data_IF_416943302072
#
_entry.id   IF_416943302072
#
_cell.length_a   1.000
_cell.length_b   1.000
_cell.length_c   1.000
_cell.angle_alpha   90.00
_cell.angle_beta   90.00
_cell.angle_gamma   90.00
#
_symmetry.space_group_name_H-M   'P 1'
#
loop_
_entity.id
_entity.type
_entity.pdbx_description
1 polymer ?
#
# COMPACT_ATOMS: atom_id res chain seq x y z
N UNK A 1 27.25 18.29 -1.82
CA UNK A 1 27.28 17.50 -2.86
C UNK A 1 26.29 16.90 -2.96
N UNK A 2 25.56 16.73 -4.13
CA UNK A 2 24.27 15.95 -4.31
C UNK A 2 24.36 15.21 -5.26
N UNK A 3 24.42 13.63 -5.44
CA UNK A 3 24.01 12.64 -6.44
C UNK A 3 22.60 12.97 -7.44
N UNK A 4 22.61 13.28 -8.18
CA UNK A 4 21.55 12.65 -9.29
C UNK A 4 21.62 11.41 -9.55
N UNK A 5 21.19 10.71 -9.63
CA UNK A 5 21.48 8.81 -10.87
C UNK A 5 20.41 9.48 -12.13
N UNK A 6 21.00 9.82 -13.29
CA UNK A 6 19.18 9.56 -14.13
C UNK A 6 19.22 7.97 -14.40
N UNK A 7 17.97 7.91 -15.34
CA UNK A 7 17.92 6.40 -15.72
C UNK A 7 18.76 6.45 -16.96
N UNK A 8 19.46 7.02 -17.54
CA UNK A 8 20.32 6.68 -18.42
C UNK A 8 22.00 6.10 -18.53
N UNK A 9 22.10 5.75 -17.05
CA UNK A 9 23.07 5.40 -16.39
C UNK A 9 24.11 6.16 -16.02
N UNK A 10 23.88 7.53 -16.30
CA UNK A 10 24.67 8.72 -16.18
C UNK A 10 24.31 9.17 -15.25
N UNK A 11 25.49 9.52 -14.21
CA UNK A 11 25.90 10.26 -13.11
C UNK A 11 25.75 11.95 -13.04
N UNK A 12 24.86 12.77 -12.69
CA UNK A 12 25.26 14.28 -12.66
C UNK A 12 25.10 14.37 -11.26
N UNK A 13 26.72 15.19 -11.15
CA UNK A 13 27.54 16.16 -9.90
C UNK A 13 26.99 17.02 -10.02
N UNK A 14 26.55 17.96 -9.28
CA UNK A 14 26.12 19.89 -8.89
C UNK A 14 26.92 19.81 -7.83
N UNK A 15 27.46 21.23 -8.10
CA UNK A 15 28.25 21.88 -7.00
C UNK A 15 27.79 22.56 -6.43
N UNK A 16 26.62 22.74 -5.50
CA UNK A 16 25.91 23.75 -5.11
C UNK A 16 27.15 24.87 -4.53
N UNK A 17 27.28 26.15 -4.78
CA UNK A 17 28.24 26.96 -4.09
C UNK A 17 26.71 27.97 -3.40
N UNK A 18 26.89 27.57 -2.08
CA UNK A 18 26.27 28.71 -0.88
C UNK A 18 26.78 30.17 -1.10
N UNK A 19 26.33 31.26 -1.82
CA UNK A 19 26.78 32.74 -1.10
C UNK A 19 25.33 32.99 0.36
N UNK A 20 25.98 33.98 1.04
CA UNK A 20 25.00 34.82 1.84
C UNK A 20 24.45 35.51 1.01
N UNK A 21 22.78 35.74 0.95
CA UNK A 21 22.50 36.94 0.58
C UNK A 21 21.95 37.87 1.30
N UNK A 22 21.22 39.22 1.27
CA UNK A 22 21.03 40.41 2.37
C UNK A 22 19.87 39.75 2.27
N UNK A 23 18.82 39.70 3.77
CA UNK A 23 17.69 39.14 3.59
C UNK A 23 16.90 40.22 3.08
N UNK A 24 16.75 41.41 2.94
CA UNK A 24 15.75 42.53 2.22
C UNK A 24 15.80 41.97 0.41
N UNK A 25 16.83 40.99 0.05
CA UNK A 25 17.09 40.56 -1.18
C UNK A 25 16.17 39.36 -1.48
N UNK A 26 15.19 38.61 -0.38
CA UNK A 26 14.67 37.51 -0.30
C UNK A 26 13.73 37.83 -0.34
N UNK A 27 12.33 37.95 -1.08
CA UNK A 27 11.13 37.69 -1.16
C UNK A 27 10.60 37.03 -0.07
N UNK A 28 9.93 37.10 1.17
CA UNK A 28 9.20 35.92 1.99
C UNK A 28 8.39 35.25 1.17
N UNK A 29 8.57 33.98 1.66
CA UNK A 29 7.58 33.10 1.57
C UNK A 29 6.36 32.75 2.19
N UNK A 30 5.47 32.70 1.63
CA UNK A 30 3.97 31.60 2.97
C UNK A 30 4.26 30.68 3.40
N UNK A 31 4.89 30.42 4.85
CA UNK A 31 5.33 29.06 5.15
C UNK A 31 3.98 28.09 5.46
N UNK A 32 4.48 26.73 4.71
CA UNK A 32 3.06 25.59 4.75
C UNK A 32 3.86 24.82 6.34
N UNK A 33 3.33 24.49 7.04
CA UNK A 33 3.43 23.32 7.97
C UNK A 33 3.07 21.81 7.41
N UNK A 34 4.47 21.27 7.07
CA UNK A 34 3.25 19.80 6.54
C UNK A 34 3.75 18.87 7.80
N UNK A 35 3.15 18.26 8.39
CA UNK A 35 3.34 16.89 9.74
C UNK A 35 3.64 15.64 9.06
N UNK A 36 4.36 15.02 9.32
CA UNK A 36 4.67 13.67 8.83
C UNK A 36 5.35 12.26 10.16
N UNK A 37 5.26 11.44 9.60
CA UNK A 37 6.21 10.29 10.51
C UNK A 37 7.17 9.84 9.59
N UNK A 38 8.13 10.22 9.60
CA UNK A 38 8.95 10.14 7.95
C UNK A 38 8.57 10.38 6.83
N UNK A 39 9.47 10.82 6.13
CA UNK A 39 9.24 11.05 5.10
C UNK A 39 9.93 10.00 4.26
N UNK A 40 9.32 9.75 2.61
CA UNK A 40 9.57 8.57 1.94
C UNK A 40 10.70 9.57 1.07
N UNK A 41 11.50 8.63 0.40
CA UNK A 41 12.62 9.33 -0.39
C UNK A 41 11.83 10.65 -1.37
N UNK A 42 10.58 10.01 -2.54
CA UNK A 42 9.92 10.91 -3.34
C UNK A 42 9.31 11.58 -2.81
N UNK A 43 8.60 12.17 -1.75
CA UNK A 43 8.03 12.77 -1.08
C UNK A 43 8.93 14.20 -0.75
N UNK A 44 10.25 13.82 -0.23
CA UNK A 44 11.12 14.68 0.52
C UNK A 44 11.75 15.00 -0.81
N UNK A 45 12.12 14.88 -2.32
CA UNK A 45 12.98 15.44 -3.12
C UNK A 45 11.97 16.27 -3.44
N UNK A 46 10.41 15.84 -3.70
CA UNK A 46 9.47 16.78 -4.03
C UNK A 46 9.20 17.79 -3.06
N UNK A 47 9.14 18.06 -1.89
CA UNK A 47 9.35 19.01 -1.48
C UNK A 47 10.91 19.83 -1.64
N UNK A 48 11.77 19.37 -1.50
CA UNK A 48 12.92 20.45 -2.15
C UNK A 48 12.77 20.95 -3.09
N UNK A 49 12.22 20.33 -4.53
CA UNK A 49 12.13 20.74 -5.93
C UNK A 49 10.67 21.69 -5.71
N UNK A 50 10.04 21.97 -4.91
CA UNK A 50 8.35 22.64 -4.73
C UNK A 50 8.87 23.96 -3.70
N UNK A 51 9.91 23.66 -3.05
CA UNK A 51 10.45 25.10 -2.16
C UNK A 51 11.87 25.32 -2.94
N UNK A 52 11.77 25.11 -3.95
CA UNK A 52 13.30 25.79 -5.08
C UNK A 52 12.31 26.45 -6.16
N UNK A 53 11.62 25.89 -6.44
CA UNK A 53 10.80 26.40 -8.01
C UNK A 53 9.38 27.09 -7.53
N UNK A 54 9.00 27.27 -6.26
CA UNK A 54 7.56 28.25 -5.83
C UNK A 54 8.13 29.80 -5.83
N UNK A 55 7.28 30.64 -6.05
CA UNK A 55 7.97 32.00 -6.01
C UNK A 55 7.19 32.34 -4.29
N UNK A 56 6.25 32.07 -4.05
CA UNK A 56 5.31 32.05 -2.57
C UNK A 56 5.31 31.60 -1.97
N UNK A 57 5.20 29.91 -2.20
CA UNK A 57 5.52 29.47 -0.81
C UNK A 57 6.48 28.26 -0.52
N UNK A 58 6.59 28.09 1.23
CA UNK A 58 7.25 27.11 1.52
C UNK A 58 6.93 25.96 2.26
N UNK A 59 7.07 24.54 1.90
CA UNK A 59 6.72 23.66 2.88
C UNK A 59 8.27 23.52 3.73
N UNK A 60 6.97 23.65 5.34
CA UNK A 60 8.18 23.45 6.85
C UNK A 60 7.87 22.30 7.10
N UNK A 61 8.85 21.06 6.93
CA UNK A 61 8.54 19.75 7.91
C UNK A 61 8.40 19.95 8.95
N UNK A 62 7.10 18.89 9.71
CA UNK A 62 7.31 18.86 10.98
C UNK A 62 7.70 17.22 11.33
N UNK A 63 8.58 16.45 11.63
CA UNK A 63 9.01 15.03 11.35
C UNK A 63 8.37 14.48 13.10
N UNK A 64 7.15 14.11 13.30
CA UNK A 64 6.42 13.80 14.38
C UNK A 64 7.07 12.08 14.54
N UNK A 65 8.45 11.10 13.99
CA UNK A 65 8.99 10.73 13.82
C UNK A 65 10.00 10.33 15.28
N UNK A 66 10.31 11.66 15.33
CA UNK A 66 11.38 12.76 16.45
C UNK A 66 10.97 11.96 17.94
N UNK A 67 9.86 11.79 18.28
CA UNK A 67 9.31 11.45 19.27
C UNK A 67 9.10 10.39 19.67
N UNK A 68 9.12 9.20 18.41
CA UNK A 68 9.12 7.84 18.99
C UNK A 68 10.33 7.45 20.38
N UNK A 69 9.95 6.50 20.81
CA UNK A 69 11.23 5.70 21.92
C UNK A 69 10.50 4.47 21.32
N UNK A 70 11.98 4.03 22.11
CA UNK A 70 12.19 2.08 22.37
C UNK A 70 11.06 1.52 23.16
N UNK A 71 10.36 2.43 23.79
CA UNK A 71 8.98 1.58 24.82
C UNK A 71 7.61 2.55 24.22
N UNK A 72 7.93 3.31 23.48
CA UNK A 72 6.88 4.08 23.24
C UNK A 72 6.67 4.37 21.44
N UNK A 73 6.62 3.80 20.54
CA UNK A 73 6.25 3.85 19.39
C UNK A 73 5.36 5.27 19.08
N UNK A 74 4.49 5.04 19.69
CA UNK A 74 3.18 5.74 19.51
C UNK A 74 3.26 7.39 20.04
N UNK A 75 4.40 7.60 20.54
CA UNK A 75 4.64 9.07 21.09
C UNK A 75 4.44 9.97 20.34
N UNK A 76 5.10 10.57 19.09
CA UNK A 76 5.05 11.04 17.60
C UNK A 76 3.31 11.10 17.15
N UNK A 77 2.34 10.15 17.46
CA UNK A 77 1.11 10.24 17.66
C UNK A 77 0.55 11.37 18.09
N UNK A 78 0.94 10.77 19.60
CA UNK A 78 -0.07 11.68 21.09
C UNK A 78 0.52 12.62 20.92
N UNK A 79 1.86 13.20 20.80
CA UNK A 79 2.13 14.42 20.37
C UNK A 79 1.88 15.60 19.81
N UNK A 80 1.34 15.10 18.36
CA UNK A 80 0.33 15.33 17.15
C UNK A 80 -0.48 15.84 17.40
N UNK A 81 -1.44 14.65 18.20
CA UNK A 81 -2.82 15.23 18.96
C UNK A 81 -3.10 16.20 19.77
N UNK A 82 -1.67 16.31 20.66
CA UNK A 82 -2.12 17.25 21.65
C UNK A 82 -2.09 18.64 20.97
N UNK A 83 -0.88 19.07 19.97
CA UNK A 83 -0.65 20.04 19.77
C UNK A 83 -1.71 19.83 18.40
N UNK A 84 -2.83 19.38 18.14
CA UNK A 84 -4.12 19.43 17.01
C UNK A 84 -5.37 20.31 18.48
N UNK A 85 -5.34 19.23 19.51
CA UNK A 85 -6.26 19.60 20.61
C UNK A 85 -6.31 20.81 20.86
N UNK A 86 -4.84 21.48 21.18
CA UNK A 86 -4.51 22.58 21.44
C UNK A 86 -4.51 24.18 20.37
N UNK A 87 -4.87 23.56 18.99
CA UNK A 87 -5.45 24.37 18.12
C UNK A 87 -3.86 24.74 17.10
N UNK A 88 -2.68 24.07 17.62
CA UNK A 88 -1.92 24.20 16.73
C UNK A 88 -1.51 23.33 15.76
N UNK A 89 -2.47 22.94 15.06
CA UNK A 89 -2.65 22.77 13.65
C UNK A 89 -1.93 22.46 12.58
N UNK A 90 -1.56 21.47 12.19
CA UNK A 90 -0.03 21.61 10.84
C UNK A 90 -1.22 22.29 9.47
N UNK A 91 -0.96 22.79 8.13
CA UNK A 91 -1.33 22.66 7.48
C UNK A 91 -1.76 21.68 6.43
N UNK A 92 -0.65 21.13 6.16
CA UNK A 92 -0.63 19.59 5.48
C UNK A 92 -0.41 18.32 6.46
N UNK A 93 -0.96 17.48 6.42
CA UNK A 93 -0.72 16.24 6.80
C UNK A 93 -0.61 15.21 5.59
N UNK A 94 1.02 14.51 6.40
CA UNK A 94 1.12 13.38 5.30
C UNK A 94 1.43 12.31 6.02
N UNK A 95 0.37 11.35 5.64
CA UNK A 95 0.55 10.10 6.58
C UNK A 95 0.74 8.73 5.30
N UNK A 96 1.92 8.09 6.43
CA UNK A 96 2.03 6.86 5.74
C UNK A 96 1.80 5.52 6.82
N UNK A 97 0.45 5.48 6.89
CA UNK A 97 -0.95 4.57 7.41
C UNK A 97 -0.77 4.53 8.92
N UNK A 98 -0.13 5.69 9.78
CA UNK A 98 -0.14 6.22 11.31
C UNK A 98 -1.37 6.69 11.83
N UNK A 99 -1.74 7.94 10.72
CA UNK A 99 -3.32 9.00 10.93
C UNK A 99 -4.25 8.51 11.11
N UNK A 100 -5.28 8.82 12.05
CA UNK A 100 -7.03 8.15 11.91
C UNK A 100 -7.15 9.42 11.50
N UNK A 101 -7.07 9.32 9.95
CA UNK A 101 -7.55 10.03 8.89
C UNK A 101 -8.98 10.10 8.96
N UNK A 102 -9.87 9.12 9.51
CA UNK A 102 -11.17 9.10 9.29
C UNK A 102 -11.92 9.61 9.99
N UNK A 103 -10.93 9.72 11.13
CA UNK A 103 -11.97 10.37 12.68
C UNK A 103 -11.21 11.81 12.66
N UNK A 104 -10.25 11.93 11.91
CA UNK A 104 -9.82 13.44 11.91
C UNK A 104 -11.07 14.25 11.06
N UNK A 105 -10.97 13.21 9.19
CA UNK A 105 -12.38 13.87 8.51
C UNK A 105 -13.57 13.98 9.94
N UNK A 106 -14.32 12.84 10.00
CA UNK A 106 -15.22 13.17 11.15
C UNK A 106 -15.59 13.68 11.68
N UNK A 107 -14.47 14.46 12.45
CA UNK A 107 -14.30 15.76 13.52
C UNK A 107 -14.45 16.89 12.23
N UNK A 108 -14.25 17.15 11.16
CA UNK A 108 -14.08 18.56 10.59
C UNK A 108 -12.83 18.90 10.55
N UNK A 109 -11.41 18.03 10.57
CA UNK A 109 -10.54 19.00 10.85
C UNK A 109 -9.80 18.68 9.48
N UNK A 110 -10.47 17.73 7.90
CA UNK A 110 -9.76 17.97 7.04
C UNK A 110 -10.83 18.28 5.48
N UNK A 111 -10.11 18.96 4.67
CA UNK A 111 -10.63 19.35 3.53
C UNK A 111 -10.96 18.49 2.43
N UNK A 112 -12.55 18.37 1.76
CA UNK A 112 -12.55 17.04 0.78
C UNK A 112 -11.81 17.89 -0.37
N UNK A 113 -10.95 17.45 -1.30
CA UNK A 113 -9.87 17.63 -2.02
C UNK A 113 -10.90 17.34 -3.60
N UNK A 114 -11.49 16.60 -3.86
CA UNK A 114 -12.33 16.98 -5.18
C UNK A 114 -12.63 18.04 -5.67
N UNK A 115 -13.37 19.20 -4.94
CA UNK A 115 -13.35 20.70 -5.27
C UNK A 115 -12.14 20.79 -6.08
N UNK A 116 -11.10 20.42 -5.58
CA UNK A 116 -9.49 21.50 -5.99
C UNK A 116 -9.22 20.27 -7.29
N UNK A 117 -9.37 19.17 -7.17
CA UNK A 117 -9.24 18.44 -8.55
C UNK A 117 -9.88 18.86 -9.56
N UNK A 118 -11.58 18.58 -9.30
CA UNK A 118 -12.13 19.43 -10.42
C UNK A 118 -12.14 21.02 -10.71
N UNK A 119 -11.41 21.73 -10.15
CA UNK A 119 -11.48 22.97 -10.33
C UNK A 119 -9.68 23.02 -11.81
N UNK A 120 -9.02 21.94 -11.48
CA UNK A 120 -7.86 22.23 -12.44
C UNK A 120 -7.68 21.31 -13.77
N UNK A 121 -7.17 21.63 -14.35
CA UNK A 121 -7.42 21.53 -15.61
C UNK A 121 -6.18 19.64 -16.14
N UNK A 122 -5.28 20.31 -14.92
CA UNK A 122 -4.18 19.75 -15.27
C UNK A 122 -4.16 18.01 -14.48
N UNK A 123 -5.12 18.06 -13.51
CA UNK A 123 -5.16 16.79 -12.99
C UNK A 123 -6.33 16.39 -12.60
N UNK A 124 -7.68 16.79 -13.50
CA UNK A 124 -8.94 16.39 -13.29
C UNK A 124 -9.22 15.02 -13.02
N UNK A 125 -10.39 14.58 -12.95
CA UNK A 125 -10.55 13.04 -12.45
C UNK A 125 -10.31 11.76 -13.99
N UNK A 126 -10.53 12.64 -15.06
CA UNK A 126 -10.37 11.92 -15.95
C UNK A 126 -8.85 11.36 -16.46
N UNK A 127 -7.81 12.33 -15.98
CA UNK A 127 -6.57 12.38 -15.94
C UNK A 127 -5.78 11.01 -14.92
N UNK A 128 -7.13 10.85 -13.67
CA UNK A 128 -6.18 10.15 -12.95
C UNK A 128 -6.44 8.80 -12.50
N UNK A 129 -6.04 7.60 -12.23
CA UNK A 129 -6.41 6.28 -11.92
C UNK A 129 -7.60 6.77 -10.69
N UNK A 130 -8.87 6.51 -10.95
CA UNK A 130 -9.95 7.01 -9.69
C UNK A 130 -10.15 6.03 -8.77
N UNK A 131 -9.81 4.36 -9.42
CA UNK A 131 -10.09 3.46 -8.31
C UNK A 131 -9.61 3.43 -7.03
N UNK A 132 -7.83 3.80 -6.56
CA UNK A 132 -7.31 4.61 -5.53
C UNK A 132 -8.02 5.16 -4.98
N UNK A 133 -8.44 6.48 -5.52
CA UNK A 133 -9.30 7.66 -4.72
C UNK A 133 -10.86 7.82 -4.60
N UNK A 134 -11.29 6.27 -5.23
CA UNK A 134 -12.67 6.22 -5.00
C UNK A 134 -12.58 5.63 -3.26
N UNK A 135 -11.63 4.48 -3.36
CA UNK A 135 -11.59 3.41 -2.18
C UNK A 135 -11.18 4.05 -0.87
N UNK A 136 -10.92 5.40 -1.40
CA UNK A 136 -10.55 6.49 -0.22
C UNK A 136 -11.68 7.59 0.75
N UNK A 137 -12.68 7.13 -0.35
CA UNK A 137 -13.89 8.12 0.24
C UNK A 137 -14.93 8.00 1.25
N UNK A 138 -14.78 8.99 1.92
CA UNK A 138 -15.82 8.74 2.97
C UNK A 138 -17.41 9.75 2.77
N UNK A 139 -17.96 9.43 2.31
CA UNK A 139 -19.50 9.47 2.21
C UNK A 139 -18.88 11.02 0.71
N UNK A 140 -18.31 10.00 -0.14
CA UNK A 140 -18.27 10.55 -1.32
C UNK A 140 -17.41 11.67 -1.70
N UNK A 141 -16.32 12.15 -0.69
CA UNK A 141 -15.26 13.13 -0.49
C UNK A 141 -14.29 12.53 0.27
N UNK A 142 -13.26 13.26 -0.58
CA UNK A 142 -11.92 12.73 -0.88
C UNK A 142 -10.95 13.62 0.21
N UNK A 143 -10.42 13.22 1.63
CA UNK A 143 -10.00 13.67 2.56
C UNK A 143 -8.35 13.97 2.51
N UNK A 144 -8.11 12.96 1.63
CA UNK A 144 -6.20 12.52 1.52
C UNK A 144 -6.13 11.89 0.11
N UNK A 145 -5.43 12.19 -0.89
CA UNK A 145 -4.89 11.93 -2.00
C UNK A 145 -3.24 11.32 -1.59
N UNK A 146 -3.58 10.03 -2.20
CA UNK A 146 -2.17 9.18 -2.26
C UNK A 146 -1.09 10.10 -3.58
N UNK A 147 -0.24 9.46 -3.32
CA UNK A 147 0.96 10.14 -4.05
C UNK A 147 1.36 9.11 -5.07
N UNK A 148 0.99 7.63 -4.94
CA UNK A 148 1.12 6.56 -6.00
C UNK A 148 -0.08 5.63 -5.39
N UNK A 149 0.45 4.36 -5.66
CA UNK A 149 -1.10 2.95 -5.51
C UNK A 149 0.23 1.27 -5.49
N UNK A 150 -0.39 0.81 -4.90
CA UNK A 150 0.00 -0.75 -4.99
C UNK A 150 -1.25 -0.94 -4.77
N UNK A 151 -1.34 -2.44 -4.84
CA UNK A 151 -2.56 -3.36 -4.34
C UNK A 151 -1.93 -4.63 -3.61
N UNK A 152 -2.38 -4.38 -2.31
CA UNK A 152 -2.29 -5.39 -1.47
C UNK A 152 -3.14 -6.85 -1.42
N UNK A 153 -2.45 -8.04 -1.67
CA UNK A 153 -3.48 -9.05 -2.38
C UNK A 153 -2.76 -10.43 -1.71
N UNK A 154 -3.50 -11.38 -1.91
CA UNK A 154 -2.70 -13.16 -1.88
C UNK A 154 -2.69 -13.59 -3.23
N UNK A 155 -1.77 -14.64 -3.75
CA UNK A 155 -1.89 -15.39 -4.72
C UNK A 155 -1.86 -16.83 -4.43
N UNK A 156 -2.66 -17.09 -5.29
CA UNK A 156 -2.53 -18.92 -5.55
C UNK A 156 -2.22 -19.40 -6.55
N UNK A 157 -2.60 -20.63 -6.89
CA UNK A 157 -2.02 -21.20 -8.56
C UNK A 157 -3.43 -21.64 -8.80
N UNK A 158 -3.80 -21.05 -10.12
CA UNK A 158 -4.98 -21.72 -11.07
C UNK A 158 -5.45 -22.80 -11.44
N UNK A 159 -4.81 -23.69 -10.98
CA UNK A 159 -4.91 -25.04 -10.36
C UNK A 159 -6.04 -25.37 -9.17
N UNK A 160 -5.22 -24.75 -8.60
CA UNK A 160 -5.68 -25.03 -7.25
C UNK A 160 -7.13 -23.96 -7.01
N UNK A 161 -7.16 -22.62 -7.38
CA UNK A 161 -8.19 -21.47 -7.11
C UNK A 161 -8.89 -21.06 -7.93
N UNK A 162 -8.91 -21.80 -9.23
CA UNK A 162 -9.83 -21.57 -10.46
C UNK A 162 -11.19 -22.60 -9.91
N UNK A 163 -12.44 -21.90 -9.98
CA UNK A 163 -13.56 -22.54 -10.01
C UNK A 163 -14.22 -22.28 -8.96
N UNK A 164 -13.78 -21.35 -8.02
CA UNK A 164 -14.50 -20.78 -6.47
C UNK A 164 -14.94 -19.14 -7.11
N UNK A 165 -16.32 -18.84 -6.99
CA UNK A 165 -17.10 -17.79 -7.88
C UNK A 165 -16.71 -16.50 -5.97
N UNK A 166 -16.38 -17.21 -5.17
CA UNK A 166 -16.14 -16.03 -4.08
C UNK A 166 -14.79 -16.22 -3.44
N UNK A 167 -14.52 -16.01 -2.54
CA UNK A 167 -13.16 -16.56 -1.59
C UNK A 167 -13.41 -16.03 -0.54
N UNK A 168 -14.58 -16.89 0.20
CA UNK A 168 -14.73 -16.56 1.44
C UNK A 168 -13.67 -17.89 2.25
N UNK A 169 -13.42 -17.64 3.86
CA UNK A 169 -12.61 -18.92 4.66
C UNK A 169 -13.09 -20.00 4.38
N UNK A 170 -14.61 -20.34 3.97
CA UNK A 170 -15.23 -21.38 3.78
C UNK A 170 -14.29 -22.29 2.52
N UNK A 171 -14.59 -21.11 1.54
CA UNK A 171 -13.58 -21.19 0.14
C UNK A 171 -12.16 -21.80 0.57
N UNK A 172 -11.09 -21.02 1.11
CA UNK A 172 -9.97 -21.10 2.28
C UNK A 172 -9.99 -22.43 1.89
N UNK A 173 -10.82 -22.90 2.69
CA UNK A 173 -10.66 -24.15 3.96
C UNK A 173 -10.56 -25.33 2.47
N UNK A 174 -11.92 -25.16 2.24
CA UNK A 174 -12.29 -26.54 0.73
C UNK A 174 -10.84 -26.53 0.08
N UNK A 175 -10.23 -25.11 -0.33
CA UNK A 175 -8.89 -25.20 -1.48
C UNK A 175 -8.16 -25.69 -0.56
N UNK A 176 -7.49 -25.49 0.35
CA UNK A 176 -6.75 -26.26 1.56
C UNK A 176 -6.87 -27.73 1.57
N UNK A 177 -7.67 -28.46 1.54
CA UNK A 177 -8.16 -29.88 1.95
C UNK A 177 -8.03 -29.94 0.68
N UNK A 178 -8.03 -29.89 -0.68
CA UNK A 178 -7.69 -30.62 -1.75
C UNK A 178 -5.86 -30.87 -1.88
N UNK A 179 -4.95 -29.91 -1.20
CA UNK A 179 -3.72 -30.18 -0.95
C UNK A 179 -3.01 -31.35 -0.45
N UNK A 180 -1.81 -31.98 -0.63
CA UNK A 180 -0.85 -32.72 0.12
C UNK A 180 -1.75 -32.38 1.50
N UNK A 181 -1.26 -33.75 2.43
CA UNK A 181 -1.24 -33.25 4.07
C UNK A 181 -0.38 -32.59 4.21
N UNK A 182 -0.19 -31.87 5.42
CA UNK A 182 0.65 -31.17 6.05
C UNK A 182 0.59 -29.63 5.16
N UNK A 183 -0.22 -29.49 4.20
CA UNK A 183 -0.01 -27.84 3.30
C UNK A 183 -0.76 -26.74 4.41
N UNK A 184 -0.02 -25.75 3.98
CA UNK A 184 -0.64 -24.36 5.04
C UNK A 184 -1.14 -23.55 4.01
N UNK A 185 -2.51 -22.52 4.88
CA UNK A 185 -2.71 -21.44 3.99
C UNK A 185 -1.57 -20.74 3.70
N UNK A 186 -1.18 -19.82 4.75
CA UNK A 186 0.35 -19.32 4.49
C UNK A 186 1.46 -19.98 4.51
N UNK A 187 2.71 -19.28 4.75
CA UNK A 187 3.92 -19.46 5.31
C UNK A 187 4.15 -19.87 6.51
N UNK A 188 4.73 -20.52 7.40
CA UNK A 188 5.02 -21.09 8.72
C UNK A 188 5.58 -19.69 9.23
N UNK A 189 6.03 -18.93 8.61
CA UNK A 189 6.70 -17.66 9.14
C UNK A 189 5.87 -16.71 10.02
N UNK A 190 4.92 -16.76 9.31
CA UNK A 190 3.41 -15.58 9.75
C UNK A 190 2.63 -16.45 11.03
N UNK A 191 3.00 -15.55 11.95
CA UNK A 191 2.74 -15.82 13.57
C UNK A 191 1.25 -15.01 13.33
N UNK A 192 0.70 -15.17 15.18
CA UNK A 192 -1.50 -14.99 15.17
C UNK A 192 -1.13 -13.53 15.19
N UNK A 193 0.11 -12.59 15.29
CA UNK A 193 -0.19 -11.14 15.25
C UNK A 193 -0.43 -10.70 14.09
N UNK A 194 0.51 -10.67 13.37
CA UNK A 194 0.44 -10.75 11.66
C UNK A 194 -0.38 -11.37 10.92
N UNK A 195 -0.74 -12.51 11.05
CA UNK A 195 -1.93 -12.85 10.75
C UNK A 195 -3.55 -12.32 11.67
N UNK A 196 -3.84 -11.95 12.40
CA UNK A 196 -4.31 -10.75 12.53
C UNK A 196 -4.85 -9.55 12.15
N UNK A 197 -3.64 -9.32 12.29
CA UNK A 197 -3.04 -7.66 11.57
C UNK A 197 -3.99 -7.43 10.26
N UNK A 198 -3.12 -8.81 9.23
CA UNK A 198 -3.77 -9.11 7.69
C UNK A 198 -5.54 -8.81 7.88
N UNK A 199 -5.76 -9.72 8.55
CA UNK A 199 -7.01 -10.34 8.60
C UNK A 199 -8.07 -9.03 8.85
N UNK A 200 -7.49 -8.23 9.75
CA UNK A 200 -8.42 -6.86 10.30
C UNK A 200 -8.07 -5.64 9.20
N UNK A 201 -6.74 -5.55 8.97
CA UNK A 201 -6.66 -4.73 7.80
C UNK A 201 -7.25 -4.35 6.66
N UNK A 202 -7.50 -5.63 5.97
CA UNK A 202 -7.89 -5.92 4.82
C UNK A 202 -9.61 -6.04 4.73
N UNK A 203 -9.96 -6.00 5.95
CA UNK A 203 -11.83 -6.39 6.36
C UNK A 203 -12.52 -5.37 7.28
N UNK A 204 -11.14 -4.49 7.29
CA UNK A 204 -12.08 -2.96 8.37
C UNK A 204 -13.06 -2.57 8.19
N UNK A 205 -13.49 -2.51 6.58
CA UNK A 205 -14.21 -1.74 6.45
C UNK A 205 -16.27 -2.88 6.27
N UNK A 206 -15.80 -4.08 7.02
CA UNK A 206 -16.90 -4.84 7.20
C UNK A 206 -16.84 -4.58 8.50
N UNK A 207 -16.06 -4.66 9.61
CA UNK A 207 -16.70 -4.36 11.21
C UNK A 207 -16.18 -3.10 11.32
N UNK A 208 -16.23 -2.13 10.99
CA UNK A 208 -16.28 -0.52 11.59
C UNK A 208 -16.40 0.69 10.44
N UNK A 209 -17.71 1.62 10.89
CA UNK A 209 -18.37 2.22 10.25
C UNK A 209 -17.99 3.93 11.03
N UNK A 210 -16.75 4.55 11.12
CA UNK A 210 -16.63 5.31 11.55
C UNK A 210 -17.48 6.62 11.39
N UNK A 211 -18.40 6.78 10.36
CA UNK A 211 -19.54 7.79 10.53
C UNK A 211 -20.25 7.84 11.05
N UNK A 212 -21.18 6.28 11.32
CA UNK A 212 -21.95 6.16 12.40
C UNK A 212 -21.67 5.54 13.80
N UNK A 213 -20.27 5.52 13.60
CA UNK A 213 -19.70 5.52 15.00
C UNK A 213 -20.22 3.84 15.95
N UNK A 214 -20.47 3.21 14.88
CA UNK A 214 -20.86 1.42 14.78
C UNK A 214 -19.63 0.86 14.53
N UNK A 215 -19.39 -0.64 15.27
CA UNK A 215 -19.02 -1.77 15.14
C UNK A 215 -19.47 -3.44 15.21
N UNK A 216 -18.75 -3.73 14.48
CA UNK A 216 -19.77 -5.12 14.30
C UNK A 216 -18.67 -6.59 14.65
N UNK A 217 -17.96 -6.27 15.69
CA UNK A 217 -16.85 -7.32 16.11
C UNK A 217 -17.34 -8.75 16.91
N UNK A 218 -19.27 -8.24 17.04
CA UNK A 218 -19.54 -9.71 17.72
C UNK A 218 -20.63 -9.81 16.88
N UNK A 219 -19.79 -10.24 15.70
CA UNK A 219 -19.93 -11.35 14.66
C UNK A 219 -20.07 -12.51 14.29
N UNK A 220 -20.53 -13.44 13.60
CA UNK A 220 -19.84 -14.73 13.01
C UNK A 220 -18.78 -14.96 12.61
N UNK A 221 -19.04 -13.69 11.35
CA UNK A 221 -17.83 -13.61 10.71
C UNK A 221 -16.27 -13.33 11.47
N UNK A 222 -16.39 -12.07 12.31
CA UNK A 222 -14.80 -11.90 12.96
C UNK A 222 -14.59 -13.03 13.87
N UNK A 223 -15.45 -14.22 14.25
CA UNK A 223 -15.28 -15.19 15.01
C UNK A 223 -14.88 -16.03 14.51
N UNK A 224 -15.21 -15.91 13.14
CA UNK A 224 -14.40 -17.19 12.53
C UNK A 224 -13.04 -16.75 11.79
N UNK A 225 -12.93 -15.34 11.73
CA UNK A 225 -11.91 -14.56 10.98
C UNK A 225 -10.57 -15.27 12.45
N UNK A 226 -11.27 -14.90 14.07
CA UNK A 226 -9.86 -15.49 14.89
C UNK A 226 -9.98 -16.66 15.03
N UNK A 227 -11.14 -17.42 14.98
CA UNK A 227 -10.61 -18.89 14.33
C UNK A 227 -9.65 -19.53 13.46
N UNK A 228 -9.38 -19.22 12.21
CA UNK A 228 -8.92 -18.68 11.12
C UNK A 228 -7.73 -18.32 11.45
N UNK A 229 -7.31 -17.39 12.49
CA UNK A 229 -5.97 -17.14 12.74
C UNK A 229 -4.91 -18.07 14.23
N UNK A 230 -6.11 -18.29 14.36
CA UNK A 230 -5.71 -19.69 15.89
C UNK A 230 -4.43 -20.43 15.89
N UNK A 231 -3.99 -21.18 14.27
CA UNK A 231 -3.71 -22.55 13.83
C UNK A 231 -2.47 -21.82 13.70
N UNK A 232 -1.94 -20.64 13.43
CA UNK A 232 -0.73 -20.08 13.53
C UNK A 232 0.27 -19.94 14.71
N UNK A 233 1.06 -20.48 14.43
CA UNK A 233 2.58 -20.28 16.05
C UNK A 233 2.55 -19.04 16.71
N UNK A 234 2.04 -18.96 17.84
CA UNK A 234 2.45 -17.34 18.35
C UNK A 234 3.42 -16.64 18.27
N UNK A 235 4.46 -17.19 18.26
CA UNK A 235 6.09 -16.53 17.63
C UNK A 235 6.57 -17.90 16.54
N UNK A 236 7.60 -16.79 15.93
CA UNK A 236 8.28 -17.99 15.22
C UNK A 236 9.51 -17.55 15.50
N UNK A 237 10.30 -19.30 16.19
CA UNK A 237 11.78 -19.00 16.19
C UNK A 237 12.83 -19.56 15.48
N UNK A 238 13.54 -18.43 14.56
CA UNK A 238 14.36 -18.48 13.64
C UNK A 238 15.45 -18.89 14.09
N UNK A 239 16.07 -19.16 15.35
CA UNK A 239 17.07 -19.45 15.68
C UNK A 239 16.93 -21.16 15.81
N UNK A 240 15.78 -21.81 16.13
CA UNK A 240 15.53 -23.09 16.24
C UNK A 240 15.02 -23.89 14.70
N UNK A 241 14.69 -23.32 13.83
CA UNK A 241 14.15 -23.38 12.72
C UNK A 241 15.71 -24.38 11.95
N UNK A 242 15.99 -25.54 11.95
CA UNK A 242 17.05 -25.99 11.14
C UNK A 242 16.28 -26.57 9.77
N UNK A 243 15.49 -26.39 9.37
CA UNK A 243 14.31 -26.68 7.84
C UNK A 243 15.33 -25.65 7.00
N UNK A 244 15.76 -26.20 5.40
CA UNK A 244 16.07 -25.24 4.58
C UNK A 244 15.20 -24.34 4.07
N UNK A 245 15.48 -23.50 3.96
CA UNK A 245 14.61 -22.33 3.27
C UNK A 245 14.05 -22.49 2.17
N UNK A 246 12.34 -22.73 2.05
CA UNK A 246 11.80 -22.87 0.72
C UNK A 246 10.92 -21.49 0.54
N UNK A 247 11.41 -20.89 -0.63
CA UNK A 247 10.68 -19.73 -0.89
C UNK A 247 9.24 -20.35 -1.15
N UNK A 248 7.68 -18.78 -0.79
CA UNK A 248 6.62 -18.96 -1.05
C UNK A 248 6.35 -19.30 -2.59
N UNK A 249 6.91 -19.11 -3.91
CA UNK A 249 6.80 -19.68 -4.96
C UNK A 249 7.08 -21.19 -5.18
N UNK A 250 8.43 -21.60 -4.03
CA UNK A 250 8.41 -22.75 -4.27
C UNK A 250 7.12 -23.80 -3.17
N UNK A 251 6.47 -23.30 -2.19
CA UNK A 251 5.88 -23.94 -1.41
C UNK A 251 4.56 -23.84 -2.37
N UNK A 252 3.95 -22.99 -2.95
CA UNK A 252 2.91 -22.79 -3.67
C UNK A 252 3.37 -24.60 -4.95
N UNK A 253 4.21 -24.14 -5.71
CA UNK A 253 4.19 -25.09 -6.58
C UNK A 253 4.58 -26.57 -6.07
N UNK A 254 5.33 -26.81 -5.34
CA UNK A 254 5.09 -27.96 -4.36
C UNK A 254 3.68 -28.02 -3.65
N UNK A 255 2.69 -27.51 -3.86
CA UNK A 255 1.62 -27.70 -3.01
C UNK A 255 1.85 -27.95 -1.74
N UNK A 256 2.84 -27.42 -0.81
CA UNK A 256 3.01 -27.27 0.38
C UNK A 256 2.01 -25.86 1.23
N UNK A 257 1.77 -25.09 0.23
CA UNK A 257 1.27 -23.62 0.70
C UNK A 257 -0.24 -23.50 -0.41
N UNK A 258 -1.36 -22.90 -0.19
CA UNK A 258 -2.43 -22.10 -0.91
C UNK A 258 -1.87 -20.79 -1.14
N UNK A 259 -1.63 -20.31 -0.48
CA UNK A 259 -1.98 -18.76 -0.88
C UNK A 259 -0.22 -17.61 0.03
N UNK A 260 0.13 -16.76 -1.41
CA UNK A 260 1.17 -16.05 -0.83
C UNK A 260 0.55 -14.73 -0.96
N UNK A 261 0.43 -13.95 0.38
CA UNK A 261 0.54 -12.54 0.63
C UNK A 261 1.68 -12.01 0.17
N UNK A 262 1.09 -11.24 -0.85
CA UNK A 262 2.17 -9.90 -1.64
C UNK A 262 1.27 -8.58 -1.78
N UNK A 263 2.09 -7.83 -2.67
CA UNK A 263 1.89 -6.51 -2.99
C UNK A 263 2.09 -6.03 -4.05
N UNK A 264 1.30 -6.36 -5.41
CA UNK A 264 1.31 -5.29 -6.77
C UNK A 264 1.53 -3.83 -6.28
N UNK A 265 2.87 -3.44 -6.84
CA UNK A 265 3.42 -1.76 -6.78
C UNK A 265 3.75 -1.68 -8.41
N UNK A 266 3.96 -2.18 -9.05
CA UNK A 266 4.81 -2.31 -10.61
C UNK A 266 4.33 -3.25 -11.44
N UNK A 267 4.67 -3.06 -12.84
CA UNK A 267 4.47 -4.23 -13.72
C UNK A 267 5.73 -5.36 -13.55
N UNK A 268 6.64 -4.67 -12.84
CA UNK A 268 8.20 -5.56 -12.85
C UNK A 268 7.23 -6.39 -11.48
N UNK A 269 6.83 -6.15 -10.75
CA UNK A 269 6.18 -7.34 -10.12
C UNK A 269 5.56 -8.63 -10.45
N UNK A 270 5.09 -8.02 -11.36
CA UNK A 270 4.14 -9.38 -12.93
C UNK A 270 5.14 -10.24 -13.04
N UNK A 271 6.56 -9.61 -14.02
CA UNK A 271 7.08 -10.97 -14.05
C UNK A 271 8.07 -11.46 -13.50
N UNK A 272 7.91 -11.53 -12.10
CA UNK A 272 8.42 -11.59 -10.89
C UNK A 272 7.24 -13.05 -11.07
N UNK A 273 6.20 -12.89 -10.59
CA UNK A 273 4.89 -13.66 -10.04
C UNK A 273 4.87 -14.63 -11.43
N UNK A 274 4.73 -14.32 -12.16
CA UNK A 274 4.17 -15.06 -13.72
C UNK A 274 5.47 -16.26 -13.67
N UNK A 275 6.98 -15.54 -13.92
CA UNK A 275 7.79 -16.55 -14.05
C UNK A 275 7.78 -17.63 -13.25
N UNK A 276 7.82 -16.67 -11.56
CA UNK A 276 8.04 -18.11 -10.92
C UNK A 276 7.09 -19.23 -11.11
N UNK A 277 5.48 -18.54 -11.27
CA UNK A 277 4.23 -19.40 -11.61
C UNK A 277 4.28 -20.15 -12.43
N UNK A 278 4.73 -19.93 -13.73
CA UNK A 278 4.86 -20.40 -14.87
C UNK A 278 3.46 -20.18 -15.43
N UNK A 279 3.46 -19.27 -15.15
CA UNK A 279 1.85 -17.98 -15.70
C UNK A 279 0.32 -18.64 -15.03
N UNK A 280 0.39 -19.30 -14.00
CA UNK A 280 -0.45 -19.96 -13.66
C UNK A 280 -0.52 -19.17 -11.91
N UNK A 281 -0.27 -17.94 -11.95
CA UNK A 281 -0.73 -17.06 -10.83
C UNK A 281 -2.06 -16.51 -11.13
N UNK A 282 -2.75 -16.61 -9.69
CA UNK A 282 -4.14 -16.13 -10.08
C UNK A 282 -4.08 -14.64 -8.40
N UNK A 283 -4.47 -13.39 -8.39
CA UNK A 283 -4.63 -12.45 -7.49
C UNK A 283 -6.35 -12.56 -6.74
N UNK A 284 -6.37 -13.56 -5.71
CA UNK A 284 -7.51 -13.79 -5.27
C UNK A 284 -8.15 -12.90 -4.18
N UNK A 285 -6.74 -12.38 -3.74
CA UNK A 285 -6.85 -11.82 -2.10
C UNK A 285 -6.96 -12.78 -0.99
N UNK A 286 -7.34 -12.09 -0.07
CA UNK A 286 -7.58 -12.13 1.31
C UNK A 286 -9.19 -12.63 1.21
N UNK A 287 -9.60 -14.02 2.10
CA UNK A 287 -11.02 -14.11 2.04
C UNK A 287 -11.99 -13.25 2.71
N UNK A 288 -12.78 -13.18 2.15
CA UNK A 288 -13.95 -12.07 2.61
C UNK A 288 -15.64 -12.43 2.79
N UNK A 289 -16.00 -11.84 3.69
CA UNK A 289 -17.40 -12.92 3.65
C UNK A 289 -18.61 -12.32 2.97
N UNK A 290 -18.19 -11.28 3.23
CA UNK A 290 -19.25 -10.13 2.04
C UNK A 290 -19.22 -10.57 0.45
N UNK A 291 -18.55 -11.39 -0.14
CA UNK A 291 -18.50 -12.19 -1.64
C UNK A 291 -17.43 -11.20 -2.71
N UNK A 292 -17.03 -9.71 -1.97
CA UNK A 292 -16.13 -8.76 -2.68
C UNK A 292 -14.82 -9.41 -2.57
N UNK A 293 -13.66 -9.29 -3.69
CA UNK A 293 -12.50 -9.28 -3.33
C UNK A 293 -11.63 -8.79 -2.35
N UNK A 294 -10.56 -9.54 -1.90
CA UNK A 294 -9.87 -9.29 -0.50
C UNK A 294 -8.85 -8.45 -1.12
N UNK A 295 -8.51 -7.98 -2.12
CA UNK A 295 -7.45 -7.00 -2.41
C UNK A 295 -7.88 -5.36 -1.99
N UNK A 296 -6.75 -4.90 -1.77
CA UNK A 296 -6.94 -3.49 -1.04
C UNK A 296 -5.77 -2.50 -1.43
N UNK A 297 -5.62 -1.34 -1.90
CA UNK A 297 -5.31 -0.31 -2.50
C UNK A 297 -4.17 -0.07 -1.24
N UNK A 298 -2.82 0.15 -1.52
CA UNK A 298 -2.05 1.19 -0.63
C UNK A 298 -1.61 2.02 -1.10
N UNK A 299 -0.75 3.03 -0.50
CA UNK A 299 0.52 3.75 -1.03
C UNK A 299 1.20 4.46 -0.08
N UNK A 300 2.14 4.72 -0.56
CA UNK A 300 3.66 5.13 0.05
C UNK A 300 3.52 6.25 1.12
N UNK A 301 2.31 7.14 0.76
CA UNK A 301 2.31 8.52 1.45
C UNK A 301 0.54 9.13 1.12
N UNK A 302 -0.06 9.20 1.92
CA UNK A 302 -1.80 10.44 1.34
C UNK A 302 -1.30 11.56 2.18
N UNK A 303 -1.52 12.61 1.03
CA UNK A 303 -1.31 14.23 1.39
C UNK A 303 -3.41 14.80 1.68
N UNK A 304 -3.04 14.86 3.25
CA UNK A 304 -4.28 15.75 3.24
C UNK A 304 -3.95 17.43 3.57
N UNK A 305 -5.12 18.60 3.29
CA UNK A 305 -4.91 19.71 3.55
C UNK A 305 -5.83 19.55 4.94
N UNK A 306 -5.39 20.99 5.98
CA UNK A 306 -6.50 20.70 7.09
C UNK A 306 -7.28 22.05 6.89
N UNK A 307 -8.59 21.88 7.39
CA UNK A 307 -9.77 22.70 7.36
C UNK A 307 -9.17 23.80 7.97
N UNK A 308 -8.15 24.31 9.15
CA UNK A 308 -7.91 25.39 9.79
C UNK A 308 -6.51 26.03 8.75
N UNK A 309 -5.62 25.45 7.58
CA UNK A 309 -5.10 25.84 6.37
C UNK A 309 -5.10 27.13 6.41
N UNK A 310 -4.73 28.11 6.59
CA UNK A 310 -4.75 29.31 6.16
C UNK A 310 -4.87 30.04 4.86
N UNK A 311 -3.90 29.38 3.98
CA UNK A 311 -3.57 29.48 2.38
C UNK A 311 -3.83 27.97 1.85
N UNK A 312 -4.78 27.64 1.24
CA UNK A 312 -4.95 26.12 0.90
C UNK A 312 -4.90 26.26 -0.33
N UNK A 313 -4.53 27.67 -1.08
CA UNK A 313 -4.07 27.27 -2.54
C UNK A 313 -3.14 26.92 -2.14
N UNK A 314 -2.01 27.69 -1.49
CA UNK A 314 -0.48 27.29 -1.85
C UNK A 314 -0.32 25.73 -1.22
N UNK A 315 -1.23 24.90 0.42
CA UNK A 315 -1.17 23.85 0.43
C UNK A 315 -1.28 23.00 -0.89
N UNK A 316 -2.62 23.19 -1.94
CA UNK A 316 -2.79 22.54 -2.80
C UNK A 316 -1.86 22.41 -4.26
N UNK A 317 -1.43 23.37 -4.14
CA UNK A 317 -0.15 24.19 -5.15
C UNK A 317 0.97 23.02 -4.62
N UNK A 318 1.52 22.88 -3.28
CA UNK A 318 2.12 21.65 -3.48
C UNK A 318 1.85 19.78 -3.28
N UNK A 319 0.30 19.88 -3.06
CA UNK A 319 -0.26 18.52 -3.70
C UNK A 319 -0.24 18.75 -5.18
N UNK A 320 -0.63 18.98 -5.65
CA UNK A 320 -0.53 19.28 -6.98
C UNK A 320 0.49 18.84 -7.58
N UNK A 321 1.76 19.36 -7.20
CA UNK A 321 2.85 19.09 -7.50
C UNK A 321 3.38 17.72 -7.51
N UNK A 322 3.04 16.90 -6.68
CA UNK A 322 3.04 15.59 -6.72
C UNK A 322 2.06 14.59 -7.74
N UNK A 323 1.45 15.36 -8.30
CA UNK A 323 0.65 14.69 -9.57
C UNK A 323 1.50 15.28 -10.86
N UNK A 324 2.43 15.94 -10.93
CA UNK A 324 2.95 16.48 -12.26
C UNK A 324 3.70 15.47 -13.09
N UNK A 325 3.72 14.91 -14.03
CA UNK A 325 4.35 14.05 -14.69
C UNK A 325 5.27 13.67 -14.64
N UNK A 326 6.60 14.56 -14.24
CA UNK A 326 7.91 14.05 -14.19
C UNK A 326 8.50 13.17 -12.83
N UNK A 327 7.13 14.07 -11.44
CA UNK A 327 7.16 13.12 -10.20
C UNK A 327 6.68 11.81 -10.15
N UNK A 328 5.46 11.70 -11.46
CA UNK A 328 4.88 10.36 -11.53
C UNK A 328 5.36 9.39 -11.81
N UNK A 329 6.38 9.95 -12.90
CA UNK A 329 7.61 8.98 -13.61
C UNK A 329 8.61 8.46 -13.20
N UNK A 330 8.63 9.53 -12.06
CA UNK A 330 9.79 8.77 -10.79
C UNK A 330 9.36 7.89 -10.11
N UNK A 331 8.37 7.70 -9.52
CA UNK A 331 7.80 7.08 -8.66
C UNK A 331 8.12 5.16 -8.91
N UNK A 332 8.23 4.25 -8.32
CA UNK A 332 8.47 2.93 -8.18
C UNK A 332 7.10 1.89 -7.99
N UNK A 333 5.96 2.98 -7.59
CA UNK A 333 4.79 2.33 -7.85
C UNK A 333 4.08 2.77 -8.66
N UNK A 334 3.02 2.41 -8.49
CA UNK A 334 2.06 2.84 -9.84
C UNK A 334 1.60 4.08 -9.00
N UNK A 335 1.61 4.97 -10.75
CA UNK A 335 1.88 6.01 -10.46
C UNK A 335 0.17 6.35 -10.91
N UNK A 336 -0.55 7.42 -9.56
CA UNK A 336 -2.22 8.15 -9.72
C UNK A 336 -2.01 9.00 -10.92
N UNK A 337 -1.43 9.52 -12.07
CA UNK A 337 -1.32 10.13 -12.91
C UNK A 337 -1.76 8.86 -14.19
N UNK A 338 -3.07 8.90 -14.92
CA UNK A 338 -3.28 7.99 -16.32
C UNK A 338 -1.99 8.16 -17.36
N UNK A 339 -1.46 9.08 -17.62
CA UNK A 339 -0.79 9.23 -18.59
C UNK A 339 0.48 8.32 -18.31
N UNK A 340 1.32 8.95 -16.98
CA UNK A 340 2.32 7.82 -16.10
C UNK A 340 2.33 6.47 -16.32
N UNK A 341 1.13 5.80 -15.78
CA UNK A 341 0.52 4.33 -15.47
C UNK A 341 0.38 3.79 -17.15
N UNK A 342 0.20 4.69 -17.91
CA UNK A 342 0.16 4.43 -19.70
C UNK A 342 1.33 4.35 -20.05
N UNK A 343 2.16 5.02 -19.60
CA UNK A 343 3.71 4.89 -20.23
C UNK A 343 4.48 3.87 -19.54
N UNK A 344 4.35 3.43 -17.89
CA UNK A 344 5.03 2.82 -17.49
C UNK A 344 4.44 1.29 -18.18
N UNK A 345 3.13 0.60 -18.52
CA UNK A 345 2.64 0.03 -18.88
C UNK A 345 3.32 -0.44 -20.56
N UNK A 346 3.24 0.53 -21.23
CA UNK A 346 3.87 0.40 -22.53
C UNK A 346 5.11 0.34 -22.81
N UNK A 347 5.95 0.34 -21.43
CA UNK A 347 7.45 -0.01 -21.35
C UNK A 347 7.37 -0.46 -20.70
N UNK A 348 6.85 -1.57 -20.05
CA UNK A 348 7.36 -3.22 -19.17
C UNK A 348 6.56 -4.12 -20.49
N UNK A 349 5.66 -3.61 -21.04
CA UNK A 349 5.01 -4.13 -22.62
C UNK A 349 5.99 -4.34 -23.46
N UNK A 350 7.25 -3.54 -23.72
CA UNK A 350 8.01 -3.52 -24.79
C UNK A 350 8.81 -4.37 -24.67
N UNK A 351 8.63 -5.89 -25.52
CA UNK A 351 10.08 -6.61 -25.32
C UNK A 351 11.05 -5.87 -27.00
N UNK A 352 11.86 -5.73 -26.42
CA UNK A 352 13.23 -5.57 -27.78
C UNK A 352 13.68 -7.25 -27.60
N UNK A 353 14.59 -7.19 -28.86
CA UNK A 353 15.03 -8.06 -29.81
C UNK A 353 16.39 -8.10 -30.01
N UNK A 354 16.86 -9.25 -30.49
CA UNK A 354 18.53 -9.29 -30.64
C UNK A 354 18.85 -9.05 -31.90
N UNK A 355 19.81 -7.88 -32.25
CA UNK A 355 20.03 -7.38 -33.46
C UNK A 355 21.03 -7.84 -34.23
N UNK A 356 21.85 -7.71 -35.47
CA UNK A 356 22.97 -8.28 -35.60
C UNK A 356 23.72 -6.23 -36.36
N UNK A 357 24.63 -6.25 -36.48
CA UNK A 357 25.52 -5.56 -36.87
C UNK A 357 24.69 -3.90 -37.75
N UNK A 358 23.78 -4.63 -38.79
CA UNK A 358 22.93 -3.92 -39.54
C UNK A 358 21.76 -3.36 -38.84
N UNK A 359 21.72 -3.99 -38.00
CA UNK A 359 20.31 -3.66 -37.33
C UNK A 359 18.80 -4.34 -37.46
N UNK A 360 19.47 -5.71 -38.01
CA UNK A 360 18.06 -6.58 -38.17
C UNK A 360 17.95 -7.41 -37.51
N UNK A 361 16.53 -8.00 -36.99
CA UNK A 361 16.37 -8.73 -36.01
C UNK A 361 17.07 -10.43 -36.01
N UNK A 362 17.39 -10.57 -35.63
CA UNK A 362 18.16 -11.95 -35.54
C UNK A 362 17.10 -13.46 -34.74
N UNK A 363 17.23 -14.20 -36.21
CA UNK A 363 15.82 -15.40 -35.56
C UNK A 363 16.61 -15.89 -35.11
N UNK A 364 15.47 -17.35 -34.08
CA UNK A 364 15.65 -18.52 -34.01
C UNK A 364 16.00 -19.86 -34.84
N UNK A 365 15.95 -20.98 -35.06
CA UNK A 365 15.61 -21.86 -35.57
C UNK A 365 14.46 -22.08 -36.46
N UNK A 366 13.09 -21.36 -35.55
CA UNK A 366 12.01 -21.42 -36.03
C UNK A 366 11.95 -20.33 -36.94
N UNK A 367 12.47 -19.24 -37.18
CA UNK A 367 12.48 -18.22 -37.58
C UNK A 367 11.53 -16.83 -37.16
N UNK A 368 11.60 -17.06 -35.36
CA UNK A 368 11.50 -15.68 -34.43
C UNK A 368 12.43 -15.05 -33.99
N UNK A 369 11.97 -13.81 -34.18
CA UNK A 369 12.65 -13.19 -33.59
C UNK A 369 13.68 -13.69 -32.04
N UNK A 370 14.66 -13.31 -31.38
CA UNK A 370 15.07 -13.87 -30.69
C UNK A 370 14.89 -13.04 -29.57
N UNK A 371 14.26 -12.55 -28.18
CA UNK A 371 13.79 -11.72 -27.19
C UNK A 371 14.81 -11.12 -26.50
N UNK A 372 15.20 -10.20 -26.38
CA UNK A 372 15.98 -9.98 -25.45
C UNK A 372 15.36 -10.17 -23.90
N UNK A 373 15.94 -10.31 -22.52
CA UNK A 373 15.84 -10.43 -21.66
C UNK A 373 15.86 -9.36 -20.55
N UNK A 374 15.10 -8.94 -19.80
CA UNK A 374 14.56 -7.58 -19.19
C UNK A 374 15.22 -7.69 -18.20
N UNK A 375 15.32 -8.75 -17.26
CA UNK A 375 16.45 -9.45 -16.48
C UNK A 375 16.49 -10.84 -15.67
N UNK A 376 16.69 -11.29 -14.74
CA UNK A 376 16.64 -12.22 -14.40
C UNK A 376 16.48 -12.98 -12.52
N UNK A 377 15.64 -13.23 -12.27
CA UNK A 377 15.52 -13.83 -11.04
C UNK A 377 15.77 -15.25 -10.56
N UNK A 378 16.22 -15.82 -9.22
CA UNK A 378 16.43 -16.85 -9.03
C UNK A 378 16.26 -16.83 -7.14
N UNK A 379 14.99 -18.36 -6.83
CA UNK A 379 14.99 -19.12 -5.71
C UNK A 379 15.92 -19.78 -4.99
N UNK A 380 16.47 -19.34 -4.18
CA UNK A 380 16.85 -20.13 -3.00
C UNK A 380 18.49 -21.21 -4.64
N UNK A 381 18.39 -22.72 -4.80
CA UNK A 381 18.92 -22.97 -5.67
C UNK A 381 18.26 -23.19 -6.51
N UNK A 382 17.34 -22.69 -7.65
CA UNK A 382 16.65 -22.90 -8.49
C UNK A 382 17.47 -22.07 -9.43
N UNK A 383 17.48 -22.53 -10.52
CA UNK A 383 17.89 -22.17 -11.67
C UNK A 383 17.74 -20.65 -12.15
N UNK A 384 18.29 -19.99 -12.63
CA UNK A 384 18.05 -18.80 -12.99
C UNK A 384 16.72 -18.48 -13.63
N UNK A 385 15.65 -17.75 -13.78
CA UNK A 385 14.44 -17.97 -14.76
C UNK A 385 14.86 -16.57 -15.27
N UNK A 386 14.64 -16.36 -16.38
CA UNK A 386 14.80 -14.98 -17.16
C UNK A 386 13.28 -14.41 -17.39
N UNK A 387 13.41 -13.01 -17.03
CA UNK A 387 12.15 -12.31 -17.21
C UNK A 387 12.32 -11.28 -18.90
N UNK A 388 10.78 -11.68 -19.43
CA UNK A 388 10.49 -11.08 -20.89
C UNK A 388 9.52 -9.68 -20.62
N UNK A 389 9.41 -9.26 -21.87
CA UNK A 389 8.24 -8.28 -21.33
C UNK A 389 6.79 -8.42 -20.88
N UNK A 390 5.99 -7.88 -19.95
CA UNK A 390 4.57 -8.09 -19.78
C UNK A 390 3.84 -8.08 -21.03
N UNK A 391 3.03 -9.56 -21.28
CA UNK A 391 2.09 -9.49 -22.14
C UNK A 391 0.64 -8.89 -21.92
N UNK A 392 -0.23 -8.89 -23.04
CA UNK A 392 -1.43 -8.19 -23.21
C UNK A 392 -2.08 -8.87 -21.63
N UNK A 393 -2.10 -10.25 -21.90
CA UNK A 393 -3.07 -11.12 -21.18
C UNK A 393 -2.44 -10.94 -19.30
N UNK A 394 -1.38 -10.99 -19.06
CA UNK A 394 -0.34 -10.22 -17.73
C UNK A 394 -1.38 -9.17 -17.32
N UNK A 395 -0.97 -8.17 -18.36
CA UNK A 395 -1.53 -6.58 -18.79
C UNK A 395 -2.90 -6.38 -18.22
N UNK A 396 -3.75 -7.00 -18.49
CA UNK A 396 -5.25 -7.50 -18.32
C UNK A 396 -5.47 -8.06 -17.20
N UNK A 397 -5.03 -9.10 -16.37
CA UNK A 397 -5.11 -9.39 -15.37
C UNK A 397 -5.04 -8.33 -14.39
N UNK A 398 -3.48 -7.51 -13.98
CA UNK A 398 -3.63 -6.52 -13.02
C UNK A 398 -4.40 -4.98 -13.31
N UNK A 399 -5.02 -5.08 -15.10
CA UNK A 399 -6.27 -4.10 -14.85
C UNK A 399 -7.31 -4.76 -14.05
N UNK A 400 -7.83 -6.16 -14.41
CA UNK A 400 -9.10 -7.12 -13.78
C UNK A 400 -8.80 -6.42 -12.11
N UNK A 401 -7.34 -7.17 -11.60
CA UNK A 401 -7.23 -6.62 -10.21
C UNK A 401 -7.88 -4.85 -9.38
N UNK A 402 -7.23 -4.00 -10.48
CA UNK A 402 -7.37 -3.04 -9.75
C UNK A 402 -8.91 -2.40 -9.99
N UNK A 403 -9.57 -2.92 -11.01
CA UNK A 403 -10.91 -2.80 -11.30
C UNK A 403 -11.81 -3.15 -10.42
N UNK A 404 -11.02 -4.52 -9.78
CA UNK A 404 -12.62 -5.10 -8.82
C UNK A 404 -12.29 -4.71 -7.56
N UNK A 405 -10.78 -4.03 -7.17
CA UNK A 405 -10.21 -3.52 -5.57
C UNK A 405 -11.14 -2.22 -5.29
N UNK A 406 -11.59 -2.47 -4.14
CA UNK A 406 -12.73 -1.16 -3.52
C UNK A 406 -12.37 -0.79 -2.54
N UNK A 407 -11.38 -1.64 -1.61
CA UNK A 407 -11.14 -1.34 -0.42
C UNK A 407 -9.41 -0.53 -0.55
N UNK A 408 -9.45 0.45 0.27
CA UNK A 408 -7.73 0.62 0.40
C UNK A 408 -7.41 0.26 2.20
N UNK A 409 -6.33 -0.23 2.12
CA UNK A 409 -5.68 -1.17 3.50
C UNK A 409 -5.69 0.39 4.36
N UNK A 410 -6.62 0.11 5.37
CA UNK A 410 -6.87 1.28 6.77
C UNK A 410 -7.04 0.54 8.12
N UNK A 411 -6.26 0.84 8.72
CA UNK A 411 -6.72 -0.04 9.85
C UNK A 411 -6.10 1.39 11.37
N UNK A 412 -6.80 1.53 12.22
CA UNK A 412 -6.63 2.58 13.21
C UNK A 412 -5.99 1.71 14.75
N UNK A 413 -4.67 2.14 15.13
CA UNK A 413 -3.75 1.62 16.06
C UNK A 413 -4.23 0.80 17.23
N UNK A 414 -4.96 1.69 17.58
CA UNK A 414 -5.94 2.07 18.57
C UNK A 414 -6.68 0.84 19.16
N UNK A 415 -7.47 0.97 18.19
CA UNK A 415 -8.14 -0.47 17.78
C UNK A 415 -7.60 -1.71 17.63
N UNK A 416 -6.74 -1.64 16.60
CA UNK A 416 -6.04 -3.07 16.58
C UNK A 416 -5.00 -2.92 17.83
N UNK A 417 -4.81 -2.56 18.84
CA UNK A 417 -4.06 -2.72 20.29
C UNK A 417 -5.49 -3.46 21.03
N UNK A 418 -6.68 -2.90 20.92
CA UNK A 418 -7.71 -3.48 21.66
C UNK A 418 -8.28 -4.63 21.16
N UNK A 419 -7.88 -4.87 19.82
CA UNK A 419 -8.12 -6.47 19.15
C UNK A 419 -6.97 -7.23 19.58
N UNK A 420 -5.96 -6.44 19.85
CA UNK A 420 -4.53 -7.82 19.91
C UNK A 420 -4.76 -8.34 21.34
N UNK A 421 -5.25 -7.42 22.60
CA UNK A 421 -4.92 -7.24 23.87
C UNK A 421 -6.27 -8.49 24.38
N UNK A 422 -7.84 -8.27 23.57
CA UNK A 422 -8.48 -9.22 24.37
C UNK A 422 -8.49 -10.57 23.21
N UNK A 423 -7.81 -10.63 22.31
CA UNK A 423 -7.78 -11.84 21.04
C UNK A 423 -6.59 -12.64 22.11
N UNK A 424 -5.68 -12.12 22.66
CA UNK A 424 -4.50 -12.51 23.35
C UNK A 424 -4.89 -13.98 23.90
N UNK A 425 -5.89 -13.35 24.92
CA UNK A 425 -7.05 -14.83 25.92
C UNK A 425 -7.62 -15.71 24.94
N UNK A 426 -8.06 -15.43 23.90
CA UNK A 426 -8.73 -16.74 22.98
C UNK A 426 -7.58 -17.71 22.29
N UNK A 427 -6.36 -16.69 21.88
CA UNK A 427 -5.45 -17.53 20.99
C UNK A 427 -4.24 -18.24 22.21
N UNK A 428 -4.08 -17.81 23.08
CA UNK A 428 -3.75 -18.88 24.54
C UNK A 428 -4.83 -19.68 25.03
N UNK A 429 -6.25 -19.94 24.89
CA UNK A 429 -6.77 -20.57 25.31
C UNK A 429 -7.61 -20.31 26.71
N UNK A 430 -7.13 -19.16 26.91
CA UNK A 430 -7.94 -18.75 28.65
C UNK A 430 -9.21 -18.41 28.62
N UNK A 431 -10.01 -17.60 27.08
CA UNK A 431 -11.13 -17.66 26.50
C UNK A 431 -11.68 -18.20 25.90
N UNK A 432 -13.12 -18.04 25.46
CA UNK A 432 -13.69 -18.62 24.11
C UNK A 432 -13.84 -17.64 22.95
N UNK A 433 -13.86 -18.20 21.87
CA UNK A 433 -13.78 -16.43 20.51
C UNK A 433 -15.30 -16.25 20.65
N UNK A 434 -16.49 -16.40 21.46
CA UNK A 434 -17.68 -15.20 21.81
C UNK A 434 -16.75 -14.58 23.25
N UNK A 435 -16.00 -15.19 23.84
CA UNK A 435 -15.67 -14.45 24.94
C UNK A 435 -14.39 -12.52 24.65
N UNK A 436 -14.21 -13.34 23.91
CA UNK A 436 -13.19 -12.35 22.91
C UNK A 436 -13.89 -11.54 21.97
N UNK A 437 -14.78 -12.06 21.76
CA UNK A 437 -15.36 -11.18 20.41
C UNK A 437 -16.04 -9.49 20.69
N UNK A 438 -16.67 -10.26 22.16
CA UNK A 438 -17.85 -9.53 22.81
C UNK A 438 -17.37 -8.51 23.31
N UNK A 439 -15.54 -8.29 24.41
CA UNK A 439 -14.97 -7.88 25.05
C UNK A 439 -14.74 -7.02 24.10
N UNK A 440 -13.71 -7.18 22.69
CA UNK A 440 -13.47 -6.59 21.59
C UNK A 440 -14.84 -5.60 21.46
N UNK A 441 -16.04 -6.25 20.90
CA UNK A 441 -17.06 -5.05 20.87
C UNK A 441 -17.19 -4.03 21.38
N UNK A 442 -17.38 -4.18 22.83
CA UNK A 442 -17.74 -3.10 23.91
C UNK A 442 -16.18 -2.07 23.71
N UNK A 443 -15.04 -2.83 23.92
CA UNK A 443 -13.94 -1.46 23.95
C UNK A 443 -13.97 -0.93 22.37
N UNK A 444 -14.22 -1.65 21.67
CA UNK A 444 -14.08 -1.04 20.38
C UNK A 444 -14.75 0.29 19.90
N UNK A 445 -16.45 -0.27 20.53
CA UNK A 445 -17.51 0.38 20.54
C UNK A 445 -17.39 1.83 21.57
N UNK A 446 -16.86 1.41 22.90
CA UNK A 446 -16.64 2.76 23.62
C UNK A 446 -15.72 3.46 22.49
N UNK A 447 -14.36 2.97 22.12
CA UNK A 447 -13.38 3.76 21.73
C UNK A 447 -14.04 4.57 20.38
N UNK A 448 -14.69 4.17 19.65
CA UNK A 448 -14.96 4.73 18.35
C UNK A 448 -16.47 6.05 18.74
N UNK A 449 -17.06 5.41 20.07
CA UNK A 449 -17.89 6.98 20.35
C UNK A 449 -17.48 7.81 21.63
N UNK A 450 -15.87 7.53 21.58
CA UNK A 450 -15.28 8.67 22.44
C UNK A 450 -14.53 9.46 21.66
N UNK A 451 -14.34 9.05 20.21
CA UNK A 451 -13.93 9.54 18.98
C UNK A 451 -14.90 10.72 18.44
N UNK A 452 -16.18 10.67 18.52
CA UNK A 452 -17.32 11.42 18.01
C UNK A 452 -17.32 12.48 18.74
#
# INVERSE_FOLDING_TARGET
MTYESSNDGGSRQQILVLARADADSVQPKTELALACFGLDYNLRSQIVKFNRSSADYRIVVKDYSEYATDDDYNAGLTKLNTEIISGNIPDILANSMLLPIRQYAAKGLLEDLWPYIDADPECSRDKLMTKPLESLQTDGKLYQLPIDFGVTTAIGLGKVVDGYDTWTLADVNDALSKLPEGATVFNKYYTQAEMLQYCVAMNADSFMNWQDGTCNFDSDEFRALLEFVKPFPAEYDWQSDSEEYESDYSRLKNGKQLLYPTSLYSFDDLYYTFAALNNDARFVGFPREDGSTGNAFNSDATLCITTTCKDKAGAWAFIRSTLEEDFQKSLWNFPILKSAFEANAKEAMTQEYETDADGNQILDENGNPIPISTGGMSYGDEPMIELYAVTQEQYDTVMAVIDSTTSFVDYDQNVMNIISDEAAGYLAGSKTVEEASKLIQSRVSLYIQEQK
#
